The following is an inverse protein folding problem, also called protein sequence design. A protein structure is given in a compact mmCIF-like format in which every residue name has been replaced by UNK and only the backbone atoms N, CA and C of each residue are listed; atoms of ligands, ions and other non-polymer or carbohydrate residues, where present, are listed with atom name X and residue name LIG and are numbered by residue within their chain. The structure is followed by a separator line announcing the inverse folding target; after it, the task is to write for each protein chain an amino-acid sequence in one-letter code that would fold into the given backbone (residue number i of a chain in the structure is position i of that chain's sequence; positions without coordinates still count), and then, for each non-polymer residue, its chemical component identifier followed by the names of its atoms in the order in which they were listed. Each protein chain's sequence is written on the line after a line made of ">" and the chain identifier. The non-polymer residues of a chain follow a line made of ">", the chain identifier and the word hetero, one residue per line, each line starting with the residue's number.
data_IF_278876268517
#
_entry.id   IF_278876268517
#
_cell.length_a   1.000
_cell.length_b   1.000
_cell.length_c   1.000
_cell.angle_alpha   90.00
_cell.angle_beta   90.00
_cell.angle_gamma   90.00
#
_symmetry.space_group_name_H-M   'P 1'
#
loop_
_entity.id
_entity.type
_entity.pdbx_description
1 polymer ?
#
# COMPACT_ATOMS: atom_id res chain seq x y z
N UNK A 1 -6.57 -16.94 -11.49
CA UNK A 1 -6.14 -16.75 -10.36
C UNK A 1 -6.34 -15.48 -9.45
N UNK A 2 -5.84 -16.09 -8.13
CA UNK A 2 -6.25 -15.15 -7.18
C UNK A 2 -5.34 -13.94 -7.65
N UNK A 3 -5.64 -12.75 -7.10
CA UNK A 3 -4.60 -11.65 -6.58
C UNK A 3 -3.58 -11.80 -5.76
N UNK A 4 -2.68 -11.92 -5.35
CA UNK A 4 -1.60 -11.51 -4.46
C UNK A 4 -2.31 -10.21 -3.36
N UNK A 5 -1.57 -10.04 -2.17
CA UNK A 5 -1.88 -9.31 -1.35
C UNK A 5 -1.27 -7.66 -1.96
N UNK A 6 -0.01 -8.19 -2.45
CA UNK A 6 0.73 -7.08 -2.58
C UNK A 6 0.40 -6.00 -4.26
N UNK A 7 -0.78 -7.28 -5.01
CA UNK A 7 -1.48 -6.95 -6.55
C UNK A 7 -2.47 -6.37 -6.08
N UNK A 8 -3.29 -6.55 -4.85
CA UNK A 8 -4.36 -5.77 -4.33
C UNK A 8 -4.45 -4.26 -3.84
N UNK A 9 -3.23 -4.40 -3.26
CA UNK A 9 -2.43 -3.11 -2.55
C UNK A 9 -2.28 -2.40 -3.70
N UNK A 10 -1.39 -2.70 -4.65
CA UNK A 10 -0.92 -1.97 -5.85
C UNK A 10 -2.36 -1.51 -6.52
N UNK A 11 -2.86 -2.11 -6.83
CA UNK A 11 -4.70 -1.51 -7.77
C UNK A 11 -4.95 -0.42 -6.36
N UNK A 12 -5.12 -0.42 -5.36
CA UNK A 12 -6.21 0.41 -4.52
C UNK A 12 -5.21 1.52 -4.43
N UNK A 13 -3.93 1.54 -4.76
CA UNK A 13 -3.28 3.07 -4.19
C UNK A 13 -3.06 3.53 -5.70
N UNK A 14 -3.23 2.91 -6.61
CA UNK A 14 -3.63 4.12 -7.93
C UNK A 14 -3.10 3.26 -9.32
N UNK A 15 -2.88 2.04 -8.60
CA UNK A 15 -1.77 0.99 -10.03
C UNK A 15 -0.37 1.84 -9.75
N UNK A 16 0.56 0.96 -10.47
CA UNK A 16 2.17 1.15 -9.89
C UNK A 16 2.91 2.42 -10.90
N UNK A 17 1.98 3.07 -11.61
CA UNK A 17 2.57 4.25 -12.18
C UNK A 17 2.27 5.99 -11.00
N UNK A 18 1.11 5.05 -10.24
CA UNK A 18 1.23 6.30 -9.00
C UNK A 18 2.46 6.35 -7.80
N UNK A 19 3.11 4.83 -7.50
CA UNK A 19 3.91 4.87 -6.88
C UNK A 19 5.29 5.11 -7.41
N UNK A 20 5.69 6.61 -6.77
CA UNK A 20 7.14 7.07 -7.01
C UNK A 20 8.14 6.62 -6.06
N UNK A 21 8.25 5.84 -5.09
CA UNK A 21 8.72 5.10 -4.77
C UNK A 21 8.14 4.67 -2.85
N UNK A 22 8.35 3.01 -2.71
CA UNK A 22 8.01 2.43 -1.44
C UNK A 22 9.73 1.73 -0.31
N UNK A 23 9.24 2.12 0.91
CA UNK A 23 9.94 1.85 1.08
C UNK A 23 8.67 0.96 2.62
N UNK A 24 9.38 0.38 3.37
CA UNK A 24 8.86 -0.17 4.77
C UNK A 24 9.36 -0.12 5.76
N UNK A 25 8.84 -0.37 6.67
CA UNK A 25 9.51 -0.13 8.62
C UNK A 25 8.69 -1.82 8.76
N UNK A 26 8.85 -2.29 10.36
CA UNK A 26 8.59 -2.94 11.06
C UNK A 26 7.01 -3.41 10.41
N UNK A 27 6.08 -2.92 10.47
CA UNK A 27 4.75 -3.10 10.53
C UNK A 27 3.84 -2.37 9.12
N UNK A 28 4.91 -1.36 8.47
CA UNK A 28 4.07 -0.46 7.87
C UNK A 28 4.56 -0.62 6.13
N UNK A 29 3.89 -0.11 5.17
CA UNK A 29 4.30 0.46 3.75
C UNK A 29 4.23 1.22 3.63
N UNK A 30 5.33 2.17 3.32
CA UNK A 30 5.82 3.88 3.38
C UNK A 30 5.01 3.87 1.54
N UNK A 31 4.23 4.87 0.99
CA UNK A 31 4.51 4.55 0.09
C UNK A 31 4.64 6.34 0.09
N UNK A 32 5.43 6.88 -1.75
CA UNK A 32 5.37 8.02 -2.32
C UNK A 32 4.47 8.11 -3.31
N UNK A 33 3.71 9.15 -2.95
CA UNK A 33 2.71 8.79 -5.07
C UNK A 33 2.96 9.93 -5.60
N UNK A 34 2.25 9.68 -6.92
CA UNK A 34 2.47 10.60 -7.82
C UNK A 34 1.11 11.63 -7.50
N UNK A 35 0.04 11.20 -7.22
CA UNK A 35 -0.86 11.35 -6.74
C UNK A 35 -1.95 10.84 -5.99
N UNK A 36 -1.81 11.69 -4.46
CA UNK A 36 -3.44 10.58 -3.73
C UNK A 36 -4.09 10.59 -3.31
N UNK A 37 -4.72 11.32 -4.41
CA UNK A 37 -6.08 11.66 -4.79
C UNK A 37 -6.34 10.13 -5.54
N UNK A 38 -6.01 9.35 -5.87
CA UNK A 38 -6.18 7.85 -6.76
C UNK A 38 -6.10 7.22 -5.78
N UNK A 39 -6.08 7.00 -4.49
CA UNK A 39 -5.84 6.06 -3.88
C UNK A 39 -7.44 5.58 -3.24
N UNK A 40 -7.76 4.51 -2.80
CA UNK A 40 -9.01 3.62 -2.95
C UNK A 40 -8.95 3.35 -1.32
N UNK A 41 -8.94 4.50 -0.66
CA UNK A 41 -8.75 4.19 0.99
C UNK A 41 -9.94 3.36 1.86
N UNK A 42 -10.87 3.37 1.17
CA UNK A 42 -12.16 2.33 1.57
C UNK A 42 -11.68 1.03 1.29
N UNK A 43 -11.34 0.50 -0.03
CA UNK A 43 -11.07 -0.44 -0.01
C UNK A 43 -9.55 -0.99 0.23
N UNK A 44 -8.63 -0.58 0.72
CA UNK A 44 -7.49 -0.35 1.61
C UNK A 44 -7.91 -0.95 2.68
N UNK A 45 -8.49 -0.39 3.50
CA UNK A 45 -9.28 -0.18 5.30
C UNK A 45 -10.27 -2.00 5.25
N UNK A 46 -10.95 -1.96 4.00
CA UNK A 46 -11.47 -3.24 4.29
C UNK A 46 -10.88 -4.38 3.50
N UNK A 47 -9.63 -4.26 2.83
CA UNK A 47 -8.61 -5.81 2.45
C UNK A 47 -8.06 -6.34 3.47
N UNK A 48 -8.62 -7.92 3.55
CA UNK A 48 -8.08 -8.81 4.20
C UNK A 48 -6.39 -8.71 3.88
N UNK A 49 -5.55 -8.77 5.18
CA UNK A 49 -4.68 -8.66 5.44
C UNK A 49 -3.53 -7.17 5.63
N UNK A 50 -5.10 -6.22 5.54
CA UNK A 50 -4.40 -4.95 5.30
C UNK A 50 -5.34 -4.56 6.92
N UNK A 51 -4.51 -4.11 8.04
CA UNK A 51 -4.74 -3.34 9.25
C UNK A 51 -4.99 -2.06 9.68
N UNK A 52 -4.69 -1.38 8.70
CA UNK A 52 -4.68 -0.14 7.90
C UNK A 52 -4.15 0.78 7.08
N UNK A 53 -4.69 2.03 6.82
CA UNK A 53 -4.32 2.81 5.91
C UNK A 53 -4.81 3.93 6.52
N UNK A 54 -3.27 4.65 6.00
CA UNK A 54 -3.35 6.07 6.73
C UNK A 54 -2.43 6.79 5.82
N UNK A 55 -3.37 8.09 5.49
CA UNK A 55 -2.67 9.23 4.36
C UNK A 55 -1.84 9.82 4.94
N UNK A 56 -0.82 10.67 4.99
CA UNK A 56 0.67 11.02 5.44
C UNK A 56 0.04 12.12 4.67
N UNK A 57 0.94 13.89 5.38
CA UNK A 57 1.05 15.04 4.71
C UNK A 57 1.76 14.67 2.99
N UNK A 58 1.07 15.63 2.41
CA UNK A 58 1.30 15.66 1.00
C UNK A 58 1.16 14.29 0.09
N UNK A 59 1.43 13.69 -0.88
CA UNK A 59 1.34 12.47 -1.75
C UNK A 59 2.23 11.18 -1.10
N UNK A 60 1.65 11.40 0.99
CA UNK A 60 2.58 10.06 1.16
C UNK A 60 1.55 9.32 1.42
N UNK A 61 1.41 7.79 1.84
CA UNK A 61 0.46 7.41 2.08
C UNK A 61 1.16 6.18 2.89
N UNK A 62 0.50 5.44 4.35
CA UNK A 62 1.05 4.28 5.14
C UNK A 62 0.21 3.00 4.82
N UNK A 63 0.61 2.05 4.44
CA UNK A 63 -0.50 0.94 4.38
C UNK A 63 0.20 0.32 5.57
N UNK A 64 -1.10 -0.15 7.27
CA UNK A 64 -0.37 -1.25 8.06
C UNK A 64 -0.42 -2.51 7.70
N UNK A 65 0.19 -3.12 7.71
CA UNK A 65 0.53 -4.72 7.36
C UNK A 65 0.69 -5.43 8.29
N UNK A 66 1.55 -4.84 9.38
CA UNK A 66 1.99 -5.76 10.37
C UNK A 66 3.11 -6.84 10.48
N UNK A 67 3.21 -7.92 11.06
CA UNK A 67 4.57 -8.51 10.66
C UNK A 67 5.32 -9.09 9.43
N UNK A 68 3.96 -9.08 8.17
CA UNK A 68 4.35 -10.12 7.12
C UNK A 68 4.80 -8.53 6.01
N UNK A 69 4.79 -7.55 6.84
CA UNK A 69 5.01 -6.53 6.06
C UNK A 69 6.38 -6.70 4.95
N UNK A 70 7.84 -7.17 5.49
CA UNK A 70 8.94 -7.40 4.46
C UNK A 70 8.42 -8.06 3.34
N UNK A 71 7.50 -9.80 3.59
CA UNK A 71 7.16 -10.01 2.85
C UNK A 71 6.40 -9.88 1.31
N UNK A 72 5.23 -8.79 1.87
CA UNK A 72 4.39 -7.96 0.97
C UNK A 72 5.31 -7.05 0.16
N UNK A 73 6.10 -6.38 0.69
CA UNK A 73 7.11 -5.28 0.34
C UNK A 73 8.17 -6.40 -0.90
N UNK A 74 8.49 -7.32 -0.22
CA UNK A 74 9.25 -7.95 -1.65
C UNK A 74 8.44 -9.05 -2.97
N UNK A 75 6.78 -8.73 -2.54
CA UNK A 75 5.99 -8.85 -3.44
C UNK A 75 5.68 -8.05 -4.41
N UNK A 76 5.62 -6.61 -4.02
CA UNK A 76 4.99 -5.76 -4.51
C UNK A 76 6.60 -5.19 -5.76
N UNK A 77 7.71 -5.35 -5.61
CA UNK A 77 9.64 -5.04 -5.58
C UNK A 77 9.71 -6.59 -6.75
#
# INVERSE_FOLDING_TARGET
>A
MADSLASQIITAIGGPENVRSLTHCATRLRFELVDASKVDQNSLEHMQGVLGAVPQSGDRFQVVIGGGVATVYENIM
#
